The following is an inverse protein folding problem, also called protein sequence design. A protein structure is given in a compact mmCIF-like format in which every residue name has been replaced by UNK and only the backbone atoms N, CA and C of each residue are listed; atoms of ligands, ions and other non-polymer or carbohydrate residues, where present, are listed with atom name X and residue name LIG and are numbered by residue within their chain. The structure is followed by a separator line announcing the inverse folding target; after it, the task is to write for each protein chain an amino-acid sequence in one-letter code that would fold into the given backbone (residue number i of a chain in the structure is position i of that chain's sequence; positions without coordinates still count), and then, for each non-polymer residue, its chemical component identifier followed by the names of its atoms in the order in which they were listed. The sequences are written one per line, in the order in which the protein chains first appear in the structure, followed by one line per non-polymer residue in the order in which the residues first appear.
data_IF_666214377532
#
_entry.id   IF_666214377532
#
_cell.length_a   1.000
_cell.length_b   1.000
_cell.length_c   1.000
_cell.angle_alpha   90.00
_cell.angle_beta   90.00
_cell.angle_gamma   90.00
#
_symmetry.space_group_name_H-M   'P 1'
#
loop_
_entity.id
_entity.type
_entity.pdbx_description
1 polymer ?
#
# COMPACT_ATOMS: atom_id res chain seq x y z
N UNK A 1 48.82 -16.35 21.04
CA UNK A 1 47.48 -15.51 20.08
C UNK A 1 46.72 -15.22 20.33
N UNK A 2 46.03 -14.07 20.85
CA UNK A 2 44.75 -13.16 21.53
C UNK A 2 43.54 -14.02 20.62
N UNK A 3 42.65 -14.11 21.12
CA UNK A 3 41.48 -14.97 20.20
C UNK A 3 40.15 -13.68 19.92
N UNK A 4 40.40 -13.29 18.44
CA UNK A 4 39.44 -12.07 18.65
C UNK A 4 38.18 -12.79 18.45
N UNK A 5 37.64 -12.26 19.37
CA UNK A 5 36.00 -12.65 19.49
C UNK A 5 35.27 -11.55 18.47
N UNK A 6 34.91 -12.65 17.32
CA UNK A 6 33.80 -11.39 16.28
C UNK A 6 32.67 -11.20 17.82
N UNK A 7 32.35 -9.86 17.65
CA UNK A 7 30.92 -9.86 18.74
C UNK A 7 30.24 -10.49 17.68
N UNK A 8 29.12 -10.97 18.49
CA UNK A 8 27.54 -11.25 18.16
C UNK A 8 27.12 -10.16 17.08
N UNK A 9 26.83 -10.75 15.84
CA UNK A 9 25.49 -10.09 14.90
C UNK A 9 24.19 -9.61 15.85
N UNK A 10 24.05 -8.33 16.49
CA UNK A 10 23.13 -7.89 16.97
C UNK A 10 21.89 -8.41 16.45
N UNK A 11 21.41 -7.66 15.08
CA UNK A 11 20.39 -8.11 14.18
C UNK A 11 20.46 -9.52 13.86
N UNK A 12 18.41 -9.97 14.14
CA UNK A 12 18.40 -11.25 13.49
C UNK A 12 17.39 -10.69 12.18
N UNK A 13 17.24 -10.85 11.08
CA UNK A 13 16.46 -11.19 10.30
C UNK A 13 15.07 -12.04 10.01
N UNK A 14 14.07 -11.87 10.25
CA UNK A 14 12.71 -12.89 10.60
C UNK A 14 12.20 -12.47 9.47
N UNK A 15 11.93 -12.02 8.42
CA UNK A 15 11.15 -11.41 7.22
C UNK A 15 9.91 -11.20 7.71
N UNK A 16 8.82 -11.18 6.70
CA UNK A 16 7.43 -10.65 7.35
C UNK A 16 7.32 -10.89 8.46
N UNK A 17 6.51 -9.57 9.49
CA UNK A 17 5.57 -10.06 10.72
C UNK A 17 4.45 -11.16 10.22
N UNK A 18 4.41 -12.02 10.86
CA UNK A 18 3.51 -13.06 11.11
C UNK A 18 3.10 -12.85 12.76
N UNK A 19 1.73 -12.96 12.88
CA UNK A 19 0.46 -13.68 13.88
C UNK A 19 1.32 -14.60 14.86
N UNK A 20 0.57 -14.68 15.92
CA UNK A 20 1.01 -15.42 17.14
C UNK A 20 2.21 -16.04 16.84
N UNK A 21 3.32 -15.46 16.57
CA UNK A 21 5.34 -16.06 16.31
C UNK A 21 5.80 -14.95 17.76
N UNK A 22 6.77 -16.20 18.16
CA UNK A 22 7.54 -15.51 19.17
C UNK A 22 8.91 -14.80 18.18
N UNK A 23 8.63 -13.62 18.87
CA UNK A 23 10.22 -12.60 18.50
C UNK A 23 11.13 -12.50 19.91
N UNK A 24 12.03 -12.81 19.76
CA UNK A 24 12.92 -12.08 20.50
C UNK A 24 13.73 -11.17 20.29
N UNK A 25 14.47 -10.04 21.44
CA UNK A 25 14.90 -8.83 21.56
C UNK A 25 16.18 -9.00 20.27
N UNK A 26 15.91 -8.10 19.46
CA UNK A 26 17.08 -7.94 18.40
C UNK A 26 16.50 -8.54 17.12
N UNK A 27 15.55 -9.38 17.12
CA UNK A 27 14.76 -9.69 15.68
C UNK A 27 14.36 -8.37 14.99
N UNK A 28 14.83 -8.48 13.83
CA UNK A 28 14.34 -8.01 12.71
C UNK A 28 13.61 -8.00 11.98
N UNK A 29 11.92 -7.38 11.92
CA UNK A 29 10.85 -7.82 11.18
C UNK A 29 10.58 -6.38 10.34
N UNK A 30 9.58 -7.32 9.09
CA UNK A 30 9.26 -6.03 8.09
C UNK A 30 7.44 -6.17 7.99
N UNK A 31 6.50 -4.80 8.61
CA UNK A 31 5.54 -4.79 8.38
C UNK A 31 4.92 -3.75 7.63
N UNK A 32 4.21 -4.34 6.50
CA UNK A 32 3.99 -3.02 5.20
C UNK A 32 5.09 -2.57 4.51
N UNK A 33 5.96 -1.70 4.42
CA UNK A 33 6.91 -0.59 3.89
C UNK A 33 7.86 -0.43 4.91
N UNK A 34 7.54 -0.81 5.98
CA UNK A 34 8.50 -0.27 6.98
C UNK A 34 9.25 -1.78 7.73
N UNK A 35 10.85 -1.46 8.46
CA UNK A 35 11.27 -2.39 9.12
C UNK A 35 11.46 -1.94 10.63
N UNK A 36 11.23 -3.11 11.45
CA UNK A 36 10.94 -2.91 12.58
C UNK A 36 12.14 -3.49 13.66
N UNK A 37 12.52 -3.45 14.90
CA UNK A 37 13.41 -4.03 15.60
C UNK A 37 12.54 -4.53 17.06
N UNK A 38 12.42 -5.81 16.84
CA UNK A 38 11.86 -6.58 18.45
C UNK A 38 12.64 -5.99 19.47
N UNK A 39 12.05 -5.02 20.56
CA UNK A 39 12.85 -4.15 21.81
C UNK A 39 12.27 -5.49 23.19
N UNK A 40 11.72 -6.32 23.05
CA UNK A 40 10.87 -7.00 24.15
C UNK A 40 10.87 -8.44 23.29
N UNK A 41 11.30 -9.08 23.73
CA UNK A 41 10.98 -10.61 24.18
C UNK A 41 9.33 -10.93 23.85
N UNK A 42 8.15 -11.16 22.94
CA UNK A 42 6.71 -11.42 22.99
C UNK A 42 6.59 -12.31 22.14
N UNK A 43 5.70 -12.82 22.39
CA UNK A 43 4.49 -13.57 21.17
C UNK A 43 3.70 -12.47 20.27
N UNK A 44 3.64 -12.02 19.05
CA UNK A 44 3.15 -11.33 18.44
C UNK A 44 1.55 -11.58 18.51
N UNK A 45 1.07 -10.84 18.37
CA UNK A 45 -0.83 -10.54 18.40
C UNK A 45 -1.11 -11.49 16.91
N UNK A 46 -2.75 -12.04 17.46
CA UNK A 46 -3.24 -12.88 16.63
C UNK A 46 -4.17 -12.61 14.97
N UNK A 47 -3.96 -11.10 15.11
CA UNK A 47 -4.39 -10.94 14.29
C UNK A 47 -2.98 -9.59 13.66
N UNK A 48 -3.49 -9.49 11.76
CA UNK A 48 -2.55 -8.92 10.69
C UNK A 48 -2.78 -7.21 11.58
N UNK A 49 -4.07 -7.00 12.02
CA UNK A 49 -4.24 -5.60 11.97
C UNK A 49 -3.51 -4.74 12.99
N UNK A 50 -3.13 -5.96 14.45
CA UNK A 50 -2.82 -5.63 15.43
C UNK A 50 -1.52 -5.33 15.70
N UNK A 51 -1.01 -5.60 14.55
CA UNK A 51 0.54 -4.84 14.39
C UNK A 51 0.75 -4.10 16.06
N UNK A 52 0.28 -2.87 15.35
CA UNK A 52 0.52 -1.35 16.39
C UNK A 52 0.00 -1.62 17.46
N UNK A 53 -0.64 -2.40 18.33
CA UNK A 53 -1.38 -2.63 19.40
C UNK A 53 -0.01 -3.04 20.02
N UNK A 54 1.17 -4.35 19.37
CA UNK A 54 2.48 -4.46 20.09
C UNK A 54 3.59 -3.06 19.90
N UNK A 55 3.57 -2.33 19.02
CA UNK A 55 4.09 -1.21 18.67
C UNK A 55 3.73 -0.10 19.66
N UNK A 56 2.55 0.23 20.19
CA UNK A 56 2.46 1.11 21.15
C UNK A 56 2.17 0.42 22.58
N UNK A 57 2.70 -0.20 22.66
CA UNK A 57 3.07 -1.33 24.11
C UNK A 57 5.40 -1.31 23.87
N UNK A 58 5.53 -0.57 22.99
CA UNK A 58 6.89 -0.41 22.78
C UNK A 58 7.77 -1.76 22.54
N UNK A 59 6.77 -3.07 22.12
CA UNK A 59 7.80 -4.25 21.56
C UNK A 59 8.01 -4.21 20.71
N UNK A 60 8.05 -2.99 19.85
CA UNK A 60 9.21 -3.07 18.37
C UNK A 60 9.08 -1.42 18.29
N UNK A 61 10.48 -1.15 18.02
CA UNK A 61 10.95 -0.02 17.63
C UNK A 61 11.14 0.27 15.87
N UNK A 62 10.62 0.93 14.96
CA UNK A 62 11.26 1.89 14.03
C UNK A 62 12.49 1.88 13.83
N UNK A 63 12.40 0.96 13.22
CA UNK A 63 14.12 0.69 12.00
C UNK A 63 14.19 1.12 11.18
N UNK A 64 13.62 0.66 10.01
CA UNK A 64 13.61 2.48 8.58
C UNK A 64 12.25 2.36 8.33
N UNK A 65 11.96 3.28 7.78
CA UNK A 65 11.09 3.15 6.76
C UNK A 65 11.72 3.05 5.32
N UNK A 66 10.14 2.27 4.86
CA UNK A 66 10.38 2.14 3.21
C UNK A 66 8.91 1.74 2.95
N UNK A 67 8.69 1.53 1.25
CA UNK A 67 7.29 1.46 0.89
C UNK A 67 7.48 -0.04 0.41
N UNK A 68 6.11 -0.32 -0.03
CA UNK A 68 5.61 -1.55 -0.23
C UNK A 68 4.44 -1.28 -1.39
N UNK A 69 5.00 -1.60 -2.33
CA UNK A 69 4.22 -1.99 -3.45
C UNK A 69 3.72 -2.98 -3.23
N UNK A 70 1.98 -3.01 -3.29
CA UNK A 70 0.78 -3.70 -3.34
C UNK A 70 0.03 -4.20 -4.38
N UNK A 71 0.64 -3.53 -5.35
CA UNK A 71 -0.30 -3.73 -7.14
C UNK A 71 -1.29 -2.85 -7.27
N UNK A 72 -2.16 -3.57 -7.92
CA UNK A 72 -3.51 -2.43 -7.97
C UNK A 72 -4.77 -2.43 -6.80
N UNK A 73 -5.10 -1.02 -6.10
CA UNK A 73 -6.25 -1.14 -5.33
C UNK A 73 -7.41 -2.11 -5.31
N UNK A 74 -7.57 -2.48 -4.25
CA UNK A 74 -9.02 -3.27 -4.76
C UNK A 74 -10.07 -3.43 -3.22
N UNK A 75 -10.58 -3.76 -3.18
CA UNK A 75 -12.25 -3.51 -2.34
C UNK A 75 -11.79 -4.43 -1.37
N UNK A 76 -12.40 -4.52 -0.44
CA UNK A 76 -12.18 -5.35 1.05
C UNK A 76 -10.90 -5.74 1.69
N UNK A 77 -9.89 -5.29 1.25
CA UNK A 77 -8.16 -5.31 1.04
C UNK A 77 -7.74 -4.59 2.27
N UNK A 78 -6.69 -4.95 2.89
CA UNK A 78 -6.60 -4.75 4.32
C UNK A 78 -4.97 -3.71 3.85
N UNK A 79 -4.83 -3.04 4.04
CA UNK A 79 -3.61 -1.97 3.90
C UNK A 79 -2.86 -1.54 5.03
N UNK A 80 -1.36 -1.64 5.06
CA UNK A 80 -1.18 -0.95 6.10
C UNK A 80 0.07 0.18 5.94
N UNK A 81 0.65 1.08 6.41
CA UNK A 81 1.44 1.85 6.75
C UNK A 81 2.44 2.30 5.60
N UNK A 82 2.52 2.51 4.82
CA UNK A 82 3.32 2.52 3.60
C UNK A 82 3.00 1.48 2.50
N UNK A 83 2.04 1.30 2.48
CA UNK A 83 1.36 0.38 1.36
C UNK A 83 1.27 1.15 0.10
N UNK A 84 2.12 1.08 -1.22
CA UNK A 84 1.83 2.37 -2.45
C UNK A 84 0.56 0.90 -3.09
N UNK A 85 0.17 1.56 -3.74
CA UNK A 85 -1.41 0.98 -4.67
C UNK A 85 -1.72 2.37 -5.93
N UNK A 86 -1.51 1.46 -7.08
CA UNK A 86 -2.16 1.54 -8.28
C UNK A 86 -3.48 1.78 -8.24
N UNK A 87 -3.98 2.81 -8.44
CA UNK A 87 -5.16 3.53 -8.76
C UNK A 87 -6.11 4.52 -10.10
N UNK A 88 -5.79 3.86 -10.85
CA UNK A 88 -6.54 4.54 -12.02
C UNK A 88 -4.52 5.07 -12.78
N UNK A 89 -4.68 6.03 -13.44
CA UNK A 89 -2.89 6.30 -13.59
C UNK A 89 -2.18 6.87 -12.28
N UNK A 90 -2.56 7.00 -11.53
CA UNK A 90 -1.83 7.48 -10.24
C UNK A 90 -1.43 6.30 -9.26
N UNK A 91 -0.59 6.19 -8.66
CA UNK A 91 0.26 5.52 -7.68
C UNK A 91 -0.28 6.47 -5.92
N UNK A 92 -0.98 5.81 -4.91
CA UNK A 92 -1.33 6.16 -3.91
C UNK A 92 -0.63 5.47 -2.88
N UNK A 93 -0.03 6.27 -1.80
CA UNK A 93 0.73 5.73 -0.70
C UNK A 93 -0.72 5.74 0.56
N UNK A 94 -0.76 4.25 1.23
CA UNK A 94 -1.47 4.17 2.07
C UNK A 94 -0.78 5.51 3.65
N UNK A 95 -1.57 6.36 3.86
CA UNK A 95 -0.71 6.94 5.66
C UNK A 95 -1.82 6.42 6.53
N UNK A 96 -2.69 5.47 6.75
CA UNK A 96 -3.43 5.04 7.85
C UNK A 96 -3.95 3.50 6.97
N UNK A 97 -3.17 2.81 8.38
CA UNK A 97 -3.66 1.45 8.08
C UNK A 97 -5.67 1.00 8.44
N UNK A 98 -5.85 0.88 7.21
CA UNK A 98 -7.31 0.52 7.21
C UNK A 98 -7.48 -0.81 6.57
N UNK A 99 -8.73 -1.68 6.39
CA UNK A 99 -9.59 -2.50 5.48
C UNK A 99 -10.12 -1.06 4.54
N UNK A 100 -10.16 -1.39 3.15
CA UNK A 100 -10.54 -0.52 2.01
C UNK A 100 -12.36 -1.03 2.16
N UNK A 101 -13.37 -0.17 1.76
CA UNK A 101 -14.67 -0.15 1.65
C UNK A 101 -14.91 -1.34 0.53
N UNK A 102 -16.00 -1.91 0.52
CA UNK A 102 -16.61 -3.08 -0.27
C UNK A 102 -17.13 -2.54 -1.09
N UNK A 103 -16.99 -0.75 -1.67
CA UNK A 103 -17.96 0.04 -2.86
C UNK A 103 -17.51 1.54 -2.38
N UNK A 104 -17.32 2.18 -3.40
CA UNK A 104 -17.44 3.68 -3.53
C UNK A 104 -16.00 4.14 -4.03
N UNK A 105 -14.76 3.10 -4.36
CA UNK A 105 -13.58 3.88 -5.10
C UNK A 105 -12.31 4.00 -3.67
N UNK A 106 -11.72 4.93 -3.95
CA UNK A 106 -10.05 4.57 -3.13
C UNK A 106 -10.75 5.65 -1.68
N UNK A 107 -9.99 5.42 -0.91
CA UNK A 107 -10.25 5.56 0.45
C UNK A 107 -9.36 7.06 0.75
N UNK A 108 -9.94 8.55 0.00
CA UNK A 108 -9.15 9.56 -0.20
C UNK A 108 -8.26 9.97 1.69
N UNK A 109 -8.95 9.85 2.42
CA UNK A 109 -8.57 10.13 3.78
C UNK A 109 -7.72 9.53 4.25
N UNK A 110 -7.35 8.26 3.72
CA UNK A 110 -6.48 7.10 3.66
C UNK A 110 -5.35 6.89 3.07
N UNK A 111 -5.47 7.33 2.44
CA UNK A 111 -4.28 7.70 1.35
C UNK A 111 -3.80 8.75 0.23
N UNK A 112 -2.79 9.24 0.42
CA UNK A 112 -1.98 10.22 -0.34
C UNK A 112 -1.67 9.75 -1.61
N UNK A 113 -1.42 11.22 -2.89
CA UNK A 113 -0.80 10.64 -3.76
C UNK A 113 0.68 10.82 -3.75
N UNK A 114 1.33 9.70 -4.02
CA UNK A 114 2.83 8.99 -4.49
C UNK A 114 3.01 9.57 -6.06
N UNK A 115 2.78 9.24 -6.96
CA UNK A 115 3.35 9.72 -8.13
C UNK A 115 2.03 9.89 -9.22
N UNK A 116 1.96 10.73 -9.58
CA UNK A 116 1.35 11.08 -11.40
C UNK A 116 1.69 9.81 -11.96
N UNK A 117 1.03 9.37 -13.18
CA UNK A 117 1.13 8.42 -14.31
C UNK A 117 0.22 8.79 -15.15
N UNK A 118 0.07 8.04 -16.21
CA UNK A 118 -1.37 7.15 -17.06
C UNK A 118 -1.84 6.12 -16.45
N UNK A 119 -2.58 5.42 -17.12
CA UNK A 119 -3.38 3.79 -16.98
C UNK A 119 -4.19 3.78 -19.01
N UNK A 120 -3.55 3.08 -19.85
CA UNK A 120 -3.80 3.08 -21.08
C UNK A 120 -5.06 2.05 -21.45
N UNK A 121 -6.70 2.35 -20.98
CA UNK A 121 -7.55 1.65 -21.10
C UNK A 121 -8.12 0.97 -22.11
N UNK A 122 -7.40 1.31 -23.65
CA UNK A 122 -8.08 1.06 -24.62
C UNK A 122 -9.15 1.70 -25.03
N UNK A 123 -9.84 1.26 -26.10
CA UNK A 123 -11.11 1.92 -26.33
C UNK A 123 -12.41 2.23 -25.33
N UNK A 124 -12.66 3.90 -25.82
CA UNK A 124 -13.59 3.86 -24.57
C UNK A 124 -15.56 3.07 -24.97
N UNK A 125 -15.21 2.80 -23.35
CA UNK A 125 -16.32 1.32 -23.40
C UNK A 125 -17.57 1.86 -22.27
N UNK A 126 -19.04 1.60 -22.64
CA UNK A 126 -20.09 2.30 -21.71
C UNK A 126 -20.17 0.97 -20.57
N UNK A 127 -20.39 1.52 -19.37
CA UNK A 127 -20.93 0.67 -18.38
C UNK A 127 -19.52 0.72 -17.83
N UNK A 128 -18.50 1.50 -17.89
CA UNK A 128 -16.80 0.95 -17.52
C UNK A 128 -16.48 2.42 -16.55
N UNK A 129 -16.02 2.29 -15.02
CA UNK A 129 -15.83 2.91 -14.53
C UNK A 129 -14.11 3.58 -14.47
N UNK A 130 -14.42 4.74 -14.76
CA UNK A 130 -13.01 5.15 -15.09
C UNK A 130 -12.23 5.94 -14.42
N UNK A 131 -11.38 6.00 -13.73
CA UNK A 131 -10.71 6.73 -12.78
C UNK A 131 -9.89 8.01 -13.20
N UNK A 132 -9.28 8.84 -12.33
CA UNK A 132 -8.30 10.02 -12.64
C UNK A 132 -7.31 9.45 -13.36
N UNK A 133 -6.63 10.08 -14.55
CA UNK A 133 -5.30 9.69 -15.49
C UNK A 133 -5.06 8.14 -16.24
N UNK A 134 -6.87 7.48 -16.58
CA UNK A 134 -7.02 6.84 -17.33
C UNK A 134 -7.34 7.44 -18.92
N UNK A 135 -6.56 6.80 -19.44
CA UNK A 135 -6.81 7.40 -20.99
C UNK A 135 -7.53 6.09 -21.46
N UNK A 136 -7.89 7.00 -22.59
CA UNK A 136 -9.49 6.31 -23.25
C UNK A 136 -8.95 6.75 -24.48
N UNK A 137 -9.22 5.61 -25.75
CA UNK A 137 -9.34 6.00 -27.07
C UNK A 137 -10.62 6.36 -27.47
N UNK A 138 -10.76 7.31 -28.37
CA UNK A 138 -12.23 7.70 -28.72
C UNK A 138 -12.30 8.31 -29.98
N UNK A 139 -12.59 7.74 -31.06
CA UNK A 139 -12.75 8.10 -32.74
C UNK A 139 -10.84 7.88 -33.13
N UNK A 140 -10.52 9.29 -33.64
CA UNK A 140 -9.14 9.47 -33.83
C UNK A 140 -8.33 9.90 -32.59
N UNK A 141 -8.91 10.28 -31.24
CA UNK A 141 -7.90 11.21 -30.42
C UNK A 141 -8.30 10.07 -29.15
N UNK A 142 -6.98 10.62 -28.29
CA UNK A 142 -6.66 9.92 -27.32
C UNK A 142 -7.21 11.14 -25.75
N UNK A 143 -7.93 10.54 -24.91
CA UNK A 143 -8.69 11.21 -23.93
C UNK A 143 -7.90 10.93 -22.27
N UNK A 144 -7.43 11.83 -21.23
CA UNK A 144 -7.42 11.81 -20.23
C UNK A 144 -8.49 11.81 -19.54
N UNK A 145 -8.76 10.86 -18.83
CA UNK A 145 -9.99 11.23 -17.44
C UNK A 145 -9.62 11.95 -16.39
N UNK A 146 -10.71 12.87 -16.52
CA UNK A 146 -10.18 14.40 -15.43
C UNK A 146 -11.25 13.80 -14.19
N UNK A 147 -12.12 13.31 -14.63
CA UNK A 147 -13.46 12.84 -13.08
C UNK A 147 -13.23 11.21 -12.77
N UNK A 148 -14.04 10.95 -11.90
CA UNK A 148 -13.66 9.79 -11.65
C UNK A 148 -15.58 9.62 -12.17
N UNK A 149 -15.90 8.42 -12.96
CA UNK A 149 -17.35 8.18 -13.10
C UNK A 149 -17.74 6.77 -13.88
N UNK A 150 -19.07 6.42 -13.90
CA UNK A 150 -19.08 5.43 -14.62
C UNK A 150 -19.49 5.64 -16.04
N UNK A 151 -19.10 5.39 -17.29
CA UNK A 151 -19.14 6.19 -18.54
C UNK A 151 -20.45 5.36 -18.68
N UNK A 152 -21.53 5.99 -19.84
CA UNK A 152 -22.88 5.47 -20.66
C UNK A 152 -22.02 5.10 -21.81
N UNK A 153 -22.96 4.36 -22.99
CA UNK A 153 -22.86 4.48 -24.15
C UNK A 153 -22.36 5.29 -25.00
N UNK A 154 -22.59 6.64 -24.17
CA UNK A 154 -22.53 8.16 -25.17
C UNK A 154 -20.65 8.79 -24.37
N UNK A 155 -20.16 9.16 -25.24
CA UNK A 155 -18.87 9.57 -24.64
C UNK A 155 -19.08 10.64 -23.89
N UNK A 156 -18.34 11.07 -22.71
CA UNK A 156 -18.65 12.53 -22.40
C UNK A 156 -17.55 13.17 -22.11
N UNK A 157 -17.67 14.39 -22.92
CA UNK A 157 -16.14 15.26 -22.83
C UNK A 157 -16.10 16.00 -21.86
N UNK A 158 -17.27 16.25 -21.06
CA UNK A 158 -16.85 17.13 -19.72
C UNK A 158 -15.95 16.12 -18.91
N UNK A 159 -15.93 15.07 -18.93
CA UNK A 159 -15.04 13.94 -17.89
C UNK A 159 -13.73 13.95 -18.15
N UNK A 160 -13.49 14.25 -19.44
CA UNK A 160 -12.08 14.15 -20.28
C UNK A 160 -10.86 15.12 -20.74
N UNK A 161 -10.35 14.76 -20.96
CA UNK A 161 -9.10 16.06 -21.58
C UNK A 161 -8.46 15.38 -22.68
N UNK A 162 -8.38 16.04 -23.43
CA UNK A 162 -7.17 15.79 -24.79
C UNK A 162 -5.96 15.81 -24.38
#
# INVERSE_FOLDING_TARGET
MADFKLGRIKFKWRGDWAVSTAYLIDDIVKYGGNTYVVTTNHTSQSSVANFYTDLSASKYQLHSEGLFFKGDWGYDTFYRLNDVVKYGGRQQRCTTQHTSGSSGGLDTDKFELYTDGLDFKGDHAGSTYYKINDIVKFGAYQYKCTSEHTSTSTFNAAKFAV
#
